data_IF_047887815935
#
_entry.id   IF_047887815935
#
_cell.length_a   1.000
_cell.length_b   1.000
_cell.length_c   1.000
_cell.angle_alpha   90.00
_cell.angle_beta   90.00
_cell.angle_gamma   90.00
#
_symmetry.space_group_name_H-M   'P 1'
#
loop_
_entity.id
_entity.type
_entity.pdbx_description
1 polymer ?
#
# COMPACT_ATOMS: atom_id res chain seq x y z
N UNK A 1 -14.10 -17.47 2.76
CA UNK A 1 -14.19 -16.82 1.80
C UNK A 1 -15.09 -15.54 2.45
N UNK A 2 -15.44 -15.35 3.57
CA UNK A 2 -15.84 -14.08 3.81
C UNK A 2 -14.72 -13.19 4.80
N UNK A 3 -13.96 -14.17 5.07
CA UNK A 3 -12.80 -13.83 6.14
C UNK A 3 -11.64 -13.50 5.29
N UNK A 4 -12.05 -13.60 4.02
CA UNK A 4 -10.88 -13.53 3.16
C UNK A 4 -10.89 -11.73 1.95
N UNK A 5 -12.74 -11.86 1.82
CA UNK A 5 -13.21 -10.50 1.65
C UNK A 5 -12.82 -9.12 2.34
N UNK A 6 -13.39 -9.71 3.89
CA UNK A 6 -13.31 -9.11 4.67
C UNK A 6 -11.51 -8.42 5.16
N UNK A 7 -10.42 -9.20 5.01
CA UNK A 7 -9.04 -8.69 5.01
C UNK A 7 -8.84 -7.69 3.74
N UNK A 8 -9.24 -8.20 2.22
CA UNK A 8 -9.09 -7.93 0.96
C UNK A 8 -9.60 -6.43 1.34
N UNK A 9 -10.80 -5.95 1.83
CA UNK A 9 -11.27 -5.07 1.52
C UNK A 9 -10.64 -3.91 2.38
N UNK A 10 -10.30 -4.33 4.10
CA UNK A 10 -9.56 -3.58 5.26
C UNK A 10 -8.24 -3.18 4.69
N UNK A 11 -7.40 -4.25 3.75
CA UNK A 11 -6.11 -4.17 3.24
C UNK A 11 -5.90 -3.08 2.32
N UNK A 12 -7.15 -2.95 1.31
CA UNK A 12 -7.28 -2.02 0.47
C UNK A 12 -7.31 -0.34 1.21
N UNK A 13 -8.14 -0.61 1.55
CA UNK A 13 -8.91 0.96 2.48
C UNK A 13 -7.42 1.15 3.74
N UNK A 14 -6.95 0.26 4.21
CA UNK A 14 -5.78 0.82 4.94
C UNK A 14 -4.65 1.35 4.21
N UNK A 15 -4.21 0.51 2.63
CA UNK A 15 -3.27 0.79 1.59
C UNK A 15 -3.36 1.95 1.07
N UNK A 16 -4.90 2.29 0.67
CA UNK A 16 -5.07 3.53 0.25
C UNK A 16 -5.02 4.88 1.18
N UNK A 17 -5.11 4.87 2.21
CA UNK A 17 -4.77 5.79 3.64
C UNK A 17 -3.58 5.75 3.60
N UNK A 18 -3.15 4.82 3.88
CA UNK A 18 -1.38 4.93 4.11
C UNK A 18 -0.62 5.74 2.80
N UNK A 19 -0.99 5.49 1.63
CA UNK A 19 -0.99 5.99 0.66
C UNK A 19 -0.82 7.66 0.43
N UNK A 20 -2.33 7.93 0.72
CA UNK A 20 -2.52 9.15 1.24
C UNK A 20 -1.81 9.76 2.28
N UNK A 21 -1.08 9.55 3.20
CA UNK A 21 -0.08 10.10 4.05
C UNK A 21 1.13 9.68 3.58
N UNK A 22 1.49 9.03 3.13
CA UNK A 22 3.08 9.16 1.90
C UNK A 22 2.80 10.63 1.38
N UNK A 23 1.56 10.53 -0.08
CA UNK A 23 1.68 11.48 -0.86
C UNK A 23 1.83 13.00 -0.32
N UNK A 24 1.49 13.29 1.21
CA UNK A 24 1.76 14.63 1.56
C UNK A 24 2.70 14.85 2.22
N UNK A 25 4.19 14.42 2.30
CA UNK A 25 4.98 14.27 3.35
C UNK A 25 5.93 15.84 2.62
N UNK A 26 6.17 16.61 3.22
CA UNK A 26 7.38 17.64 3.15
C UNK A 26 8.29 17.40 3.17
N UNK A 27 8.99 15.41 3.12
CA UNK A 27 10.06 15.58 3.84
C UNK A 27 10.48 13.98 3.10
N UNK A 28 11.10 14.07 1.75
CA UNK A 28 11.92 13.10 1.51
C UNK A 28 12.22 11.81 2.18
N UNK A 29 13.00 11.85 3.63
CA UNK A 29 13.01 10.83 4.40
C UNK A 29 11.66 10.50 5.02
N UNK A 30 11.22 11.34 5.41
CA UNK A 30 9.16 10.41 5.90
C UNK A 30 8.67 9.84 4.93
N UNK A 31 8.58 10.33 3.86
CA UNK A 31 8.31 9.93 2.30
C UNK A 31 8.93 8.69 2.17
N UNK A 32 10.05 8.39 2.19
CA UNK A 32 10.76 7.43 2.25
C UNK A 32 10.87 6.39 3.07
N UNK A 33 10.52 6.40 4.41
CA UNK A 33 10.22 5.61 5.11
C UNK A 33 8.54 5.19 5.34
N UNK A 34 7.70 6.29 4.94
CA UNK A 34 6.28 5.39 4.70
C UNK A 34 6.18 4.86 3.40
N UNK A 35 7.30 4.82 2.17
CA UNK A 35 7.40 3.60 1.59
C UNK A 35 8.01 2.67 1.70
N UNK A 36 8.63 2.30 2.33
CA UNK A 36 9.35 1.20 2.92
C UNK A 36 8.06 0.36 4.01
N UNK A 37 7.68 1.15 4.90
CA UNK A 37 6.64 0.42 5.48
C UNK A 37 5.66 -0.11 4.83
N UNK A 38 4.90 1.15 3.70
CA UNK A 38 3.69 0.76 2.91
C UNK A 38 4.18 -0.90 2.05
N UNK A 39 5.29 -1.39 1.56
CA UNK A 39 5.66 -2.20 0.96
C UNK A 39 6.27 -3.15 1.47
N UNK A 40 6.64 -3.22 2.82
CA UNK A 40 6.88 -4.00 3.90
C UNK A 40 5.70 -5.07 4.44
N UNK A 41 4.69 -3.81 5.05
CA UNK A 41 3.42 -4.59 5.08
C UNK A 41 2.89 -5.24 4.37
N UNK A 42 2.50 -5.02 2.86
CA UNK A 42 2.15 -5.61 1.89
C UNK A 42 3.23 -7.16 1.39
N UNK A 43 4.00 -6.74 1.43
CA UNK A 43 4.75 -8.16 1.66
C UNK A 43 4.38 -8.97 2.88
N UNK A 44 4.32 -8.71 4.21
CA UNK A 44 4.66 -9.29 5.09
C UNK A 44 2.76 -10.34 5.06
N UNK A 45 1.60 -9.55 4.44
CA UNK A 45 0.41 -9.80 4.50
C UNK A 45 -0.01 -11.07 3.15
N UNK A 46 1.22 -10.66 2.12
CA UNK A 46 1.70 -11.24 1.01
C UNK A 46 1.81 -13.04 1.53
N UNK A 47 2.10 -13.41 2.53
CA UNK A 47 1.98 -14.71 3.12
C UNK A 47 -0.11 -15.23 3.35
N UNK A 48 -0.48 -14.54 4.01
CA UNK A 48 -1.78 -14.21 4.20
C UNK A 48 -2.51 -14.70 3.21
N UNK A 49 -2.08 -13.91 2.11
CA UNK A 49 -3.18 -13.63 0.62
C UNK A 49 -2.81 -15.21 0.03
N UNK A 50 -1.66 -15.78 0.39
CA UNK A 50 -1.71 -17.13 -0.64
C UNK A 50 -2.32 -17.97 0.00
N UNK A 51 -2.28 -18.50 0.94
CA UNK A 51 -3.33 -19.20 1.86
C UNK A 51 -4.55 -19.06 1.87
N UNK A 52 -5.49 -18.11 1.40
CA UNK A 52 -6.70 -18.21 1.50
C UNK A 52 -7.53 -18.32 0.13
N UNK A 53 -8.79 -18.60 0.15
CA UNK A 53 -9.63 -18.00 -1.04
C UNK A 53 -9.03 -16.67 -1.95
N UNK A 54 -8.82 -17.12 -3.10
CA UNK A 54 -8.10 -15.94 -4.19
C UNK A 54 -9.63 -15.60 -4.66
N UNK A 55 -10.90 -16.04 -4.94
CA UNK A 55 -11.98 -15.20 -4.77
C UNK A 55 -12.39 -14.40 -4.05
N UNK A 56 -12.57 -14.99 -2.54
CA UNK A 56 -12.47 -13.84 -1.83
C UNK A 56 -11.67 -12.72 -1.34
N UNK A 57 -10.55 -12.95 -1.57
CA UNK A 57 -9.69 -11.65 -1.80
C UNK A 57 -9.85 -10.52 -2.70
N UNK A 58 -10.16 -11.13 -3.81
CA UNK A 58 -10.54 -10.58 -4.69
C UNK A 58 -11.87 -9.60 -4.75
N UNK A 59 -13.05 -10.39 -4.29
CA UNK A 59 -14.34 -9.92 -3.83
C UNK A 59 -14.22 -8.52 -2.74
N UNK A 60 -13.26 -8.42 -1.76
CA UNK A 60 -12.68 -7.89 -1.05
C UNK A 60 -12.46 -6.29 -1.41
N UNK A 61 -11.21 -6.73 -1.96
CA UNK A 61 -10.19 -5.73 -3.11
C UNK A 61 -10.93 -4.59 -3.85
N UNK A 62 -12.09 -5.12 -4.70
CA UNK A 62 -12.87 -4.35 -5.36
C UNK A 62 -13.72 -3.73 -4.60
N UNK A 63 -14.48 -3.99 -4.00
CA UNK A 63 -14.82 -2.41 -3.21
C UNK A 63 -14.08 -1.51 -2.15
N UNK A 64 -13.42 -2.44 -1.60
CA UNK A 64 -12.26 -1.76 -1.04
C UNK A 64 -11.44 -0.15 -1.93
N UNK A 65 -11.24 -0.83 -3.35
CA UNK A 65 -10.94 -0.21 -3.97
C UNK A 65 -11.50 1.06 -4.16
N UNK A 66 -12.23 1.10 -4.58
CA UNK A 66 -13.85 2.37 -4.75
C UNK A 66 -13.95 3.30 -3.42
N UNK A 67 -13.57 2.35 -2.27
CA UNK A 67 -13.42 3.18 -1.10
C UNK A 67 -12.44 3.79 -0.52
N UNK A 68 -11.35 3.29 -0.77
CA UNK A 68 -10.12 3.68 -1.22
C UNK A 68 -10.13 5.27 -1.74
N UNK A 69 -10.06 4.60 -3.23
CA UNK A 69 -9.88 6.07 -4.36
C UNK A 69 -10.63 6.86 -3.60
N UNK A 70 -12.55 6.92 -3.19
CA UNK A 70 -12.93 8.04 -2.47
C UNK A 70 -12.21 8.69 -1.04
N UNK A 71 -11.78 7.85 -0.21
CA UNK A 71 -10.41 8.13 0.70
C UNK A 71 -9.26 8.85 0.71
N UNK A 72 -8.83 8.23 -0.50
CA UNK A 72 -7.67 9.31 -1.12
C UNK A 72 -8.20 10.58 -1.77
N UNK A 73 -8.78 10.50 -2.69
CA UNK A 73 -9.44 11.89 -2.49
C UNK A 73 -10.49 13.00 -1.67
N UNK A 74 -10.85 12.74 -0.87
CA UNK A 74 -11.05 13.24 0.46
C UNK A 74 -10.10 13.74 1.30
N UNK A 75 -9.41 12.54 1.47
CA UNK A 75 -8.22 13.06 2.56
C UNK A 75 -7.09 13.31 2.10
N UNK A 76 -6.75 12.74 0.79
CA UNK A 76 -4.95 13.17 0.12
C UNK A 76 -5.21 14.77 -0.65
N UNK A 77 -3.90 14.92 -0.63
CA UNK A 77 -3.57 16.46 -0.94
C UNK A 77 -3.73 16.43 -2.70
N UNK A 78 -3.97 17.28 -3.23
CA UNK A 78 -4.34 17.55 -4.35
C UNK A 78 -3.46 17.04 -5.49
N UNK A 79 -2.34 17.39 -4.81
CA UNK A 79 -1.08 17.07 -5.67
C UNK A 79 -0.14 16.23 -4.68
N UNK A 80 0.77 15.24 -5.24
CA UNK A 80 1.86 14.59 -4.04
C UNK A 80 2.57 16.22 -4.28
N UNK A 81 3.68 16.10 -3.13
CA UNK A 81 4.79 16.94 -2.88
C UNK A 81 6.19 16.29 -3.55
N UNK A 82 6.79 17.82 -3.96
CA UNK A 82 8.22 16.91 -5.00
C UNK A 82 8.81 16.15 -4.01
N UNK A 83 8.87 15.89 -2.43
CA UNK A 83 9.55 14.87 -2.06
C UNK A 83 8.93 13.68 -2.16
N UNK A 84 7.85 13.65 -1.91
CA UNK A 84 6.59 12.57 -1.79
C UNK A 84 6.46 12.07 -3.37
N UNK A 85 6.88 12.75 -4.34
CA UNK A 85 6.64 12.08 -5.62
C UNK A 85 8.08 11.60 -5.92
N UNK A 86 9.58 12.16 -5.67
CA UNK A 86 10.44 11.71 -5.68
C UNK A 86 10.65 10.36 -5.20
N UNK A 87 10.07 10.46 -3.17
CA UNK A 87 10.29 9.01 -2.73
C UNK A 87 9.23 7.53 -3.07
N UNK A 88 8.23 8.32 -3.82
CA UNK A 88 7.23 7.04 -4.01
C UNK A 88 7.93 6.74 -6.04
N UNK A 89 8.01 7.79 -6.87
CA UNK A 89 8.20 7.53 -7.97
C UNK A 89 9.73 6.63 -8.67
N UNK A 90 10.85 7.49 -7.86
CA UNK A 90 12.19 7.38 -7.88
C UNK A 90 12.56 5.89 -7.42
N UNK A 91 12.11 6.32 -5.32
CA UNK A 91 13.08 5.16 -4.67
C UNK A 91 11.91 4.17 -4.03
N UNK A 92 10.71 3.98 -4.72
CA UNK A 92 9.44 3.38 -4.60
C UNK A 92 10.44 2.27 -5.50
N UNK A 93 10.35 2.40 -6.53
CA UNK A 93 10.53 1.01 -7.64
C UNK A 93 12.05 0.20 -6.68
N UNK A 94 12.90 1.03 -6.09
CA UNK A 94 14.31 0.67 -5.53
C UNK A 94 14.01 -0.36 -3.83
N UNK A 95 13.27 0.69 -3.37
CA UNK A 95 12.28 -0.11 -1.91
C UNK A 95 11.62 -1.56 -2.44
N UNK A 96 10.94 -1.25 -3.06
CA UNK A 96 10.36 -3.07 -3.92
C UNK A 96 11.08 -4.07 -3.49
N UNK A 97 11.88 -3.26 -4.46
CA UNK A 97 12.96 -4.67 -5.23
C UNK A 97 13.90 -5.33 -4.13
N UNK A 98 14.54 -3.95 -3.34
CA UNK A 98 15.09 -4.63 -2.31
C UNK A 98 14.43 -5.21 -1.43
N UNK A 99 13.24 -5.06 -1.01
CA UNK A 99 12.57 -5.62 -0.06
C UNK A 99 12.24 -7.00 -0.26
N UNK A 100 11.91 -7.41 -1.86
CA UNK A 100 11.93 -8.81 -2.74
C UNK A 100 12.91 -9.47 -2.40
N UNK A 101 14.20 -8.88 -2.89
CA UNK A 101 15.15 -9.58 -2.48
C UNK A 101 15.74 -10.40 -1.02
N UNK A 102 15.30 -9.26 -0.32
CA UNK A 102 15.51 -9.51 1.30
C UNK A 102 14.80 -10.59 1.76
N UNK A 103 13.91 -10.73 1.36
CA UNK A 103 12.40 -11.34 1.72
C UNK A 103 12.88 -12.72 0.95
N UNK A 104 13.56 -12.90 -0.53
CA UNK A 104 14.07 -14.24 -0.86
C UNK A 104 15.23 -15.04 -0.54
N UNK A 105 15.99 -14.16 0.53
CA UNK A 105 17.00 -14.36 1.20
C UNK A 105 16.75 -14.24 2.44
N UNK A 106 15.78 -14.72 3.32
CA UNK A 106 15.30 -15.04 4.89
C UNK A 106 14.51 -16.10 4.04
#
# INVERSE_FOLDING_TARGET
MLAEALFGFLFTVAWALSYALVIKQKSTVKALLGVFLLFGAMLAFNSLRFRGSLLGWFLGVVPGFFVGLWLVQKYGPEKPTEESAVAVLLFGPLIMVGLLVALLLL
#
